data_IF_571556160708
#
_entry.id   IF_571556160708
#
_cell.length_a   1.000
_cell.length_b   1.000
_cell.length_c   1.000
_cell.angle_alpha   90.00
_cell.angle_beta   90.00
_cell.angle_gamma   90.00
#
_symmetry.space_group_name_H-M   'P 1'
#
loop_
_entity.id
_entity.type
_entity.pdbx_description
1 polymer ?
#
# COMPACT_ATOMS: atom_id res chain seq x y z
N UNK A 1 -28.17 -0.87 20.04
CA UNK A 1 -27.93 -0.14 18.60
C UNK A 1 -26.70 1.01 18.35
N UNK A 2 -26.50 1.77 19.89
CA UNK A 2 -25.42 2.62 19.71
C UNK A 2 -24.00 2.41 19.71
N UNK A 3 -24.12 0.63 20.39
CA UNK A 3 -22.26 0.27 20.37
C UNK A 3 -21.82 -0.07 19.11
N UNK A 4 -22.67 -0.40 18.10
CA UNK A 4 -22.25 -1.35 17.09
C UNK A 4 -22.01 -0.28 15.82
N UNK A 5 -22.49 0.99 15.77
CA UNK A 5 -21.64 2.19 15.30
C UNK A 5 -20.39 2.96 15.85
N UNK A 6 -19.69 2.35 16.91
CA UNK A 6 -18.38 3.10 17.92
C UNK A 6 -17.62 1.87 17.42
N UNK A 7 -17.60 0.63 16.55
CA UNK A 7 -16.81 0.01 16.14
C UNK A 7 -16.53 0.44 14.74
N UNK A 8 -17.40 1.23 13.90
CA UNK A 8 -17.15 2.14 12.51
C UNK A 8 -16.43 3.33 13.23
N UNK A 9 -15.56 3.48 14.12
CA UNK A 9 -15.19 5.02 14.28
C UNK A 9 -13.68 4.07 13.68
N UNK A 10 -13.14 4.85 12.66
CA UNK A 10 -12.45 4.25 11.65
C UNK A 10 -11.28 4.35 12.20
N UNK A 11 -10.26 3.54 12.36
CA UNK A 11 -9.58 3.38 12.99
C UNK A 11 -8.33 4.94 12.59
N UNK A 12 -8.19 5.50 13.38
CA UNK A 12 -7.80 6.86 13.60
C UNK A 12 -6.77 6.97 12.74
N UNK A 13 -7.28 7.06 11.31
CA UNK A 13 -6.20 8.00 10.16
C UNK A 13 -5.91 8.99 9.79
N UNK A 14 -5.53 9.67 11.03
CA UNK A 14 -5.31 11.17 11.04
C UNK A 14 -4.21 11.26 12.63
N UNK A 15 -4.17 10.12 13.73
CA UNK A 15 -3.74 10.31 14.64
C UNK A 15 -1.96 9.93 14.46
N UNK A 16 -1.66 9.12 13.63
CA UNK A 16 -0.36 9.10 13.77
C UNK A 16 0.58 10.01 13.39
N UNK A 17 1.08 10.46 14.44
CA UNK A 17 2.54 11.91 14.38
C UNK A 17 3.05 11.45 13.43
N UNK A 18 4.49 12.08 13.03
CA UNK A 18 5.90 11.62 12.17
C UNK A 18 6.07 9.94 11.59
N UNK A 19 5.86 9.37 12.78
CA UNK A 19 5.93 7.94 12.36
C UNK A 19 4.76 7.12 11.66
N UNK A 20 4.00 7.49 11.34
CA UNK A 20 2.76 6.79 10.83
C UNK A 20 2.94 7.51 9.39
N UNK A 21 2.85 8.38 8.69
CA UNK A 21 3.37 8.48 7.67
C UNK A 21 4.76 7.86 6.98
N UNK A 22 5.91 8.34 7.96
CA UNK A 22 7.00 7.25 7.74
C UNK A 22 6.73 5.64 7.41
N UNK A 23 5.66 5.62 8.40
CA UNK A 23 5.61 3.89 8.10
C UNK A 23 4.52 3.34 7.02
N UNK A 24 3.70 4.30 6.14
CA UNK A 24 3.49 4.37 5.59
C UNK A 24 4.26 4.38 4.10
N UNK A 25 5.47 5.23 4.18
CA UNK A 25 6.41 5.62 3.20
C UNK A 25 6.97 3.97 3.36
N UNK A 26 7.49 3.86 4.46
CA UNK A 26 8.50 2.39 3.98
C UNK A 26 7.66 1.10 3.65
N UNK A 27 6.26 1.12 4.37
CA UNK A 27 5.21 0.23 4.07
C UNK A 27 4.96 0.22 2.27
N UNK A 28 5.08 1.16 1.57
CA UNK A 28 4.88 1.84 -0.15
C UNK A 28 6.29 1.33 -0.78
N UNK A 29 7.59 1.89 -0.27
CA UNK A 29 8.46 1.75 -1.06
C UNK A 29 9.18 -0.20 -0.88
N UNK A 30 8.91 -0.55 0.29
CA UNK A 30 9.16 -2.12 0.08
C UNK A 30 8.06 -3.06 -0.68
N UNK A 31 6.90 -2.83 -0.64
CA UNK A 31 6.18 -2.94 -1.63
C UNK A 31 6.30 -2.68 -3.22
N UNK A 32 6.26 -1.91 -3.52
CA UNK A 32 6.71 -0.97 -5.30
C UNK A 32 8.28 -1.66 -5.18
N UNK A 33 9.15 -1.75 -4.83
CA UNK A 33 10.19 -2.43 -4.59
C UNK A 33 10.39 -3.95 -4.88
N UNK A 34 9.32 -5.01 -4.42
CA UNK A 34 9.23 -6.13 -4.48
C UNK A 34 8.27 -6.39 -5.47
N UNK A 35 7.03 -5.66 -5.26
CA UNK A 35 6.35 -5.18 -6.57
C UNK A 35 6.90 -5.62 -8.13
N UNK A 36 7.49 -4.43 -8.15
CA UNK A 36 8.60 -3.98 -9.73
C UNK A 36 9.67 -5.30 -9.71
N UNK A 37 10.14 -5.70 -8.43
CA UNK A 37 10.85 -6.60 -9.10
C UNK A 37 10.45 -8.38 -9.21
N UNK A 38 9.48 -8.53 -8.65
CA UNK A 38 8.50 -9.70 -9.37
C UNK A 38 7.73 -9.43 -10.84
N UNK A 39 7.63 -8.43 -10.84
CA UNK A 39 7.43 -7.83 -12.44
C UNK A 39 8.19 -8.00 -13.41
N UNK A 40 9.03 -7.75 -13.05
CA UNK A 40 10.56 -7.84 -13.84
C UNK A 40 10.86 -9.29 -14.01
N UNK A 41 11.08 -9.86 -13.00
CA UNK A 41 11.16 -11.73 -12.74
C UNK A 41 10.40 -12.10 -14.00
N UNK A 42 8.77 -11.77 -13.79
CA UNK A 42 7.76 -12.20 -14.44
C UNK A 42 8.45 -11.79 -15.59
N UNK A 43 8.76 -10.78 -16.16
CA UNK A 43 8.79 -10.11 -17.83
C UNK A 43 9.99 -11.40 -18.15
N UNK A 44 11.14 -11.34 -17.27
CA UNK A 44 12.52 -12.42 -17.68
C UNK A 44 12.16 -14.09 -17.89
N UNK A 45 10.95 -14.42 -16.87
CA UNK A 45 10.71 -16.19 -17.15
C UNK A 45 9.37 -15.90 -18.22
N UNK A 46 9.25 -14.94 -18.89
CA UNK A 46 7.85 -14.77 -19.73
C UNK A 46 6.68 -15.10 -19.15
N UNK A 47 6.53 -15.03 -18.08
CA UNK A 47 5.30 -15.72 -17.17
C UNK A 47 4.12 -14.54 -16.81
N UNK A 48 3.33 -14.32 -17.66
CA UNK A 48 2.39 -13.61 -18.36
C UNK A 48 1.59 -13.26 -16.29
N UNK A 49 1.63 -15.15 -15.57
CA UNK A 49 1.08 -14.40 -14.40
C UNK A 49 1.84 -13.71 -13.33
N UNK A 50 2.95 -13.90 -13.15
CA UNK A 50 3.66 -13.28 -12.36
C UNK A 50 3.87 -11.80 -12.52
N UNK A 51 3.79 -11.48 -13.67
CA UNK A 51 4.50 -10.24 -14.06
C UNK A 51 3.14 -9.54 -13.75
N UNK A 52 1.46 -9.87 -13.94
CA UNK A 52 0.19 -9.44 -13.83
C UNK A 52 0.99 -8.94 -12.12
N UNK A 53 1.12 -10.55 -11.55
CA UNK A 53 1.69 -10.49 -9.84
C UNK A 53 1.60 -8.88 -9.47
N UNK A 54 3.12 -8.97 -9.86
CA UNK A 54 3.92 -7.93 -10.10
C UNK A 54 3.53 -6.52 -10.01
N UNK A 55 2.94 -6.41 -11.14
CA UNK A 55 2.21 -4.98 -11.32
C UNK A 55 0.86 -4.72 -10.21
N UNK A 56 0.15 -5.63 -10.07
CA UNK A 56 -0.52 -5.31 -8.62
C UNK A 56 -0.28 -5.42 -7.61
N UNK A 57 0.99 -5.76 -7.14
CA UNK A 57 1.59 -5.24 -6.12
C UNK A 57 2.21 -4.19 -6.29
N UNK A 58 2.68 -3.56 -6.83
CA UNK A 58 2.87 -2.31 -7.29
C UNK A 58 1.88 -0.86 -7.02
N UNK A 59 0.66 -1.31 -7.51
CA UNK A 59 -1.07 -0.73 -8.01
C UNK A 59 -0.97 -0.54 -6.74
N UNK A 60 -1.03 -1.35 -5.66
CA UNK A 60 -1.22 -1.75 -4.40
C UNK A 60 -0.93 -0.99 -3.75
N UNK A 61 0.81 -0.45 -3.74
CA UNK A 61 1.46 0.71 -3.34
C UNK A 61 1.54 1.51 -3.69
N UNK A 62 1.09 2.41 -4.54
CA UNK A 62 0.41 3.32 -5.23
C UNK A 62 -0.22 4.12 -4.30
N UNK A 63 -1.60 2.78 -4.12
CA UNK A 63 -2.52 3.32 -3.21
C UNK A 63 -2.26 3.64 -2.03
N UNK A 64 -1.60 2.92 -1.52
CA UNK A 64 -0.76 3.16 0.07
C UNK A 64 -0.25 4.57 0.21
N UNK A 65 0.56 4.89 -0.90
CA UNK A 65 1.37 6.48 -1.29
C UNK A 65 -0.03 7.32 -1.63
N UNK A 66 -0.78 7.52 -2.19
CA UNK A 66 -1.68 8.24 -2.21
C UNK A 66 -3.06 8.18 -0.81
N UNK A 67 -3.42 7.31 0.16
CA UNK A 67 -3.35 7.76 0.97
C UNK A 67 -2.52 8.36 2.15
N UNK A 68 -1.19 7.83 1.77
CA UNK A 68 -0.26 8.42 3.04
C UNK A 68 0.37 9.88 2.58
N UNK A 69 -0.23 10.57 1.65
CA UNK A 69 0.14 11.89 0.94
C UNK A 69 -1.39 12.27 1.18
N UNK A 70 -2.57 11.64 0.80
CA UNK A 70 -3.64 12.43 0.77
C UNK A 70 -4.09 12.57 2.76
N UNK A 71 -3.75 11.42 2.92
CA UNK A 71 -4.21 12.55 4.81
C UNK A 71 -3.44 13.40 5.56
N UNK A 72 -2.38 14.00 4.62
CA UNK A 72 -1.73 15.16 5.18
C UNK A 72 -1.51 16.06 4.17
N UNK A 73 -2.09 16.40 2.87
CA UNK A 73 -2.43 17.29 2.29
C UNK A 73 -3.63 18.32 2.62
#
# INVERSE_FOLDING_TARGET
MRALLAQIELPSLGREGPGGLRQLLTAFYVLFGLGFFVAVLGHIVKSRGLQAAGIAMVMLGTVLFMVAVGSRG
#
